data_IF_369933977108
#
_entry.id   IF_369933977108
#
_cell.length_a   1.000
_cell.length_b   1.000
_cell.length_c   1.000
_cell.angle_alpha   90.00
_cell.angle_beta   90.00
_cell.angle_gamma   90.00
#
_symmetry.space_group_name_H-M   'P 1'
#
loop_
_entity.id
_entity.type
_entity.pdbx_description
1 polymer ?
#
# COMPACT_ATOMS: atom_id res chain seq x y z
N UNK A 1 52.12 -31.37 4.73
CA UNK A 1 51.12 -31.87 3.85
C UNK A 1 50.02 -30.10 3.88
N UNK A 2 50.40 -29.40 3.31
CA UNK A 2 49.41 -28.08 2.82
C UNK A 2 48.13 -28.10 2.55
N UNK A 3 47.10 -27.54 2.53
CA UNK A 3 46.05 -26.83 2.42
C UNK A 3 45.17 -28.01 1.46
N UNK A 4 44.26 -28.13 1.52
CA UNK A 4 43.09 -26.94 1.13
C UNK A 4 41.03 -27.04 2.39
N UNK A 5 41.18 -26.04 2.97
CA UNK A 5 39.87 -25.71 3.67
C UNK A 5 39.79 -24.09 3.42
N UNK A 6 39.23 -23.63 2.05
CA UNK A 6 39.12 -22.09 1.59
C UNK A 6 38.51 -22.06 0.68
N UNK A 7 37.69 -23.12 -0.17
CA UNK A 7 37.14 -23.04 -1.27
C UNK A 7 35.17 -22.93 -1.00
N UNK A 8 34.88 -23.14 -0.04
CA UNK A 8 33.08 -23.66 0.49
C UNK A 8 32.74 -22.50 0.67
N UNK A 9 33.24 -21.28 1.39
CA UNK A 9 33.05 -19.98 1.90
C UNK A 9 32.74 -18.84 0.87
N UNK A 10 33.61 -19.29 -0.31
CA UNK A 10 33.33 -18.25 -1.04
C UNK A 10 32.39 -18.40 -1.76
N UNK A 11 32.22 -19.44 -2.93
CA UNK A 11 30.88 -19.68 -2.82
C UNK A 11 29.59 -19.37 -3.29
N UNK A 12 29.18 -19.88 -1.56
CA UNK A 12 27.94 -19.78 -1.13
C UNK A 12 28.08 -17.93 -0.94
N UNK A 13 29.04 -17.16 -0.66
CA UNK A 13 28.53 -16.06 -0.39
C UNK A 13 28.06 -15.41 -1.91
N UNK A 14 28.81 -15.64 -2.94
CA UNK A 14 28.91 -15.20 -4.40
C UNK A 14 27.35 -15.82 -5.39
N UNK A 15 27.08 -16.89 -4.76
CA UNK A 15 25.56 -17.37 -4.55
C UNK A 15 24.32 -16.36 -3.99
N UNK A 16 24.77 -16.23 -3.11
CA UNK A 16 23.68 -14.96 -2.03
C UNK A 16 23.46 -13.90 -2.63
N UNK A 17 24.85 -13.35 -2.77
CA UNK A 17 24.89 -12.15 -3.96
C UNK A 17 24.24 -11.76 -5.25
N UNK A 18 24.85 -13.12 -5.74
CA UNK A 18 24.09 -13.09 -7.34
C UNK A 18 22.24 -13.50 -6.87
N UNK A 19 21.89 -13.99 -6.30
CA UNK A 19 20.63 -14.21 -5.52
C UNK A 19 19.71 -12.42 -5.20
N UNK A 20 20.58 -12.09 -4.74
CA UNK A 20 19.79 -10.03 -4.11
C UNK A 20 19.93 -9.59 -5.53
N UNK A 21 20.93 -9.54 -5.82
CA UNK A 21 21.14 -8.75 -7.44
C UNK A 21 19.80 -9.30 -8.42
N UNK A 22 19.66 -10.44 -8.57
CA UNK A 22 18.42 -10.52 -9.29
C UNK A 22 16.70 -10.32 -8.97
N UNK A 23 17.27 -10.44 -7.33
CA UNK A 23 15.89 -9.70 -6.38
C UNK A 23 15.75 -8.50 -6.67
N UNK A 24 16.92 -7.21 -6.88
CA UNK A 24 16.62 -5.93 -6.55
C UNK A 24 16.45 -5.32 -8.52
N UNK A 25 16.58 -6.48 -9.31
CA UNK A 25 16.49 -6.30 -11.03
C UNK A 25 15.23 -6.30 -10.79
N UNK A 26 14.51 -7.55 -10.33
CA UNK A 26 13.24 -8.17 -10.40
C UNK A 26 12.26 -6.84 -9.76
N UNK A 27 13.29 -6.22 -8.61
CA UNK A 27 12.09 -5.14 -7.61
C UNK A 27 12.25 -3.86 -8.53
N UNK A 28 13.00 -3.33 -8.95
CA UNK A 28 13.24 -2.26 -10.51
C UNK A 28 12.06 -2.36 -11.49
N UNK A 29 12.33 -3.67 -11.95
CA UNK A 29 11.42 -4.22 -13.07
C UNK A 29 9.99 -4.37 -12.67
N UNK A 30 9.42 -4.23 -11.49
CA UNK A 30 8.10 -3.92 -10.88
C UNK A 30 7.68 -2.81 -10.40
N UNK A 31 8.40 -1.92 -9.54
CA UNK A 31 8.43 -0.70 -9.77
C UNK A 31 8.36 0.17 -11.35
N UNK A 32 8.92 -0.58 -12.09
CA UNK A 32 8.57 0.28 -13.60
C UNK A 32 6.89 0.07 -13.83
N UNK A 33 6.64 -0.68 -13.44
CA UNK A 33 5.36 -1.50 -13.99
C UNK A 33 3.84 -1.24 -12.71
N UNK A 34 4.28 -0.68 -11.57
CA UNK A 34 3.47 -0.53 -10.47
C UNK A 34 2.35 0.42 -10.47
N UNK A 35 2.00 1.48 -11.05
CA UNK A 35 0.97 2.38 -11.60
C UNK A 35 -0.38 2.37 -11.95
N UNK A 36 -0.61 0.41 -10.92
CA UNK A 36 -1.90 0.84 -10.85
C UNK A 36 -1.92 -0.75 -9.06
N UNK A 37 -1.59 -0.26 -8.56
CA UNK A 37 -1.95 -0.97 -6.91
C UNK A 37 -3.75 -0.14 -6.98
N UNK A 38 -4.33 -0.86 -7.72
CA UNK A 38 -5.72 -0.92 -8.15
C UNK A 38 -6.19 -2.34 -7.44
N UNK A 39 -7.21 -2.63 -6.30
CA UNK A 39 -7.84 -3.63 -6.49
C UNK A 39 -8.45 -4.37 -7.83
N UNK A 40 -7.84 -5.16 -7.91
CA UNK A 40 -7.71 -5.39 -10.02
C UNK A 40 -9.19 -6.08 -10.07
N UNK A 41 -9.80 -7.07 -8.59
CA UNK A 41 -11.27 -7.86 -8.76
C UNK A 41 -11.79 -7.05 -7.76
N UNK A 42 -12.33 -5.98 -8.18
CA UNK A 42 -13.66 -5.78 -7.14
C UNK A 42 -14.96 -6.38 -6.97
N UNK A 43 -14.90 -7.98 -7.39
CA UNK A 43 -15.87 -8.91 -6.86
C UNK A 43 -16.21 -8.65 -5.56
N UNK A 44 -15.57 -9.08 -4.65
CA UNK A 44 -15.57 -9.65 -3.51
C UNK A 44 -16.48 -7.80 -2.53
N UNK A 45 -15.74 -6.47 -3.22
CA UNK A 45 -16.32 -5.34 -3.04
C UNK A 45 -17.84 -5.16 -3.25
N UNK A 46 -18.14 -5.89 -4.33
CA UNK A 46 -19.44 -5.51 -5.09
C UNK A 46 -20.76 -6.59 -4.20
N UNK A 47 -20.26 -7.33 -4.12
CA UNK A 47 -20.91 -8.66 -3.10
C UNK A 47 -20.81 -8.67 -2.19
N UNK A 48 -20.23 -7.32 -1.30
CA UNK A 48 -20.21 -7.32 -0.01
C UNK A 48 -21.39 -5.72 -0.42
N UNK A 49 -20.82 -4.57 -0.72
CA UNK A 49 -21.54 -3.29 -0.68
C UNK A 49 -22.02 -2.89 -1.45
N UNK A 50 -22.50 -4.41 -3.11
CA UNK A 50 -23.40 -4.10 -3.74
C UNK A 50 -22.87 -2.94 -4.82
N UNK A 51 -23.12 -2.99 -6.35
CA UNK A 51 -22.58 -1.80 -6.97
C UNK A 51 -23.15 -0.65 -6.65
N UNK A 52 -24.33 -0.41 -6.44
CA UNK A 52 -25.14 0.76 -6.25
C UNK A 52 -24.46 1.81 -5.13
N UNK A 53 -24.45 1.18 -4.08
CA UNK A 53 -23.78 2.03 -2.64
C UNK A 53 -22.39 2.10 -3.22
N UNK A 54 -21.29 1.50 -3.98
CA UNK A 54 -20.03 1.99 -4.62
C UNK A 54 -20.02 3.13 -5.32
N UNK A 55 -20.89 3.11 -6.06
CA UNK A 55 -21.45 4.10 -7.14
C UNK A 55 -21.69 5.11 -6.65
N UNK A 56 -23.05 5.54 -5.59
CA UNK A 56 -23.21 6.25 -4.87
C UNK A 56 -21.90 7.35 -3.82
N UNK A 57 -20.64 6.32 -3.30
CA UNK A 57 -19.67 7.18 -2.51
C UNK A 57 -18.89 7.86 -3.28
N UNK A 58 -18.99 6.64 -5.02
CA UNK A 58 -18.25 7.56 -6.05
C UNK A 58 -18.59 8.94 -6.37
N UNK A 59 -19.87 9.08 -6.53
CA UNK A 59 -20.53 10.32 -6.27
C UNK A 59 -20.31 11.54 -5.86
N UNK A 60 -20.67 10.86 -4.59
CA UNK A 60 -20.51 12.21 -3.29
C UNK A 60 -18.90 12.77 -3.52
N UNK A 61 -17.99 11.66 -3.69
CA UNK A 61 -16.44 12.39 -3.82
C UNK A 61 -15.85 12.36 -5.27
N UNK A 62 -17.01 13.23 -5.91
CA UNK A 62 -17.02 13.87 -6.93
C UNK A 62 -16.39 13.32 -8.37
N UNK A 63 -16.83 11.58 -8.21
CA UNK A 63 -16.34 10.45 -9.66
C UNK A 63 -15.51 10.03 -9.44
N UNK A 64 -14.67 10.43 -8.49
CA UNK A 64 -13.11 10.07 -8.33
C UNK A 64 -12.96 8.28 -7.72
N UNK A 65 -11.75 7.96 -8.11
CA UNK A 65 -11.91 6.29 -7.49
C UNK A 65 -11.68 6.21 -6.34
N UNK A 66 -13.05 5.17 -5.68
CA UNK A 66 -12.36 5.37 -3.71
C UNK A 66 -11.33 3.93 -4.19
N UNK A 67 -10.96 4.24 -2.71
CA UNK A 67 -9.68 3.26 -1.77
C UNK A 67 -10.42 1.85 -1.51
N UNK A 68 -10.06 0.90 -2.64
CA UNK A 68 -10.51 -0.68 -1.88
C UNK A 68 -8.96 -1.16 -1.03
N UNK A 69 -9.11 -1.79 0.18
CA UNK A 69 -8.57 -2.19 0.76
C UNK A 69 -8.82 -3.64 1.01
N UNK A 70 -8.43 -4.89 0.71
CA UNK A 70 -8.20 -6.07 0.65
C UNK A 70 -7.28 -6.97 1.62
N UNK A 71 -7.12 -7.40 2.59
CA UNK A 71 -5.99 -8.15 3.30
C UNK A 71 -6.82 -9.16 3.62
N UNK A 72 -6.23 -10.82 3.09
CA UNK A 72 -6.91 -12.08 3.35
C UNK A 72 -8.44 -11.83 2.84
N UNK A 73 -9.03 -12.42 3.82
CA UNK A 73 -10.94 -12.39 3.31
C UNK A 73 -11.23 -10.83 4.25
N UNK A 74 -10.75 -9.98 4.59
CA UNK A 74 -11.06 -8.75 4.75
C UNK A 74 -11.22 -7.56 4.23
N UNK A 75 -12.10 -6.45 3.99
CA UNK A 75 -12.32 -5.62 2.77
C UNK A 75 -12.74 -4.42 3.89
N UNK A 76 -12.08 -3.07 3.18
CA UNK A 76 -12.45 -2.01 3.51
C UNK A 76 -12.59 -0.88 2.13
N UNK A 77 -13.56 -0.15 2.25
CA UNK A 77 -13.50 0.93 1.55
C UNK A 77 -13.15 2.44 2.03
N UNK A 78 -12.47 3.26 1.40
CA UNK A 78 -12.13 4.58 1.70
C UNK A 78 -12.39 5.28 0.85
N UNK A 79 -12.92 6.80 1.13
CA UNK A 79 -13.07 7.79 0.21
C UNK A 79 -11.79 7.96 -0.54
N UNK A 80 -11.97 8.33 -1.88
CA UNK A 80 -10.48 9.09 -1.84
C UNK A 80 -9.97 10.47 -1.40
N UNK A 81 -8.38 10.55 -0.76
CA UNK A 81 -8.16 11.74 -0.65
C UNK A 81 -8.31 13.08 -1.16
N UNK A 82 -8.53 14.27 -0.98
CA UNK A 82 -8.48 15.11 -1.24
C UNK A 82 -7.21 16.18 -0.73
N UNK A 83 -7.05 17.56 -1.02
CA UNK A 83 -5.50 17.75 -1.31
C UNK A 83 -5.69 18.30 0.10
N UNK A 84 -6.66 18.97 0.71
CA UNK A 84 -6.63 19.00 2.08
C UNK A 84 -6.11 17.89 3.06
N UNK A 85 -6.83 16.61 3.05
CA UNK A 85 -6.66 15.26 3.09
C UNK A 85 -4.87 15.10 3.08
N UNK A 86 -4.50 15.39 2.02
CA UNK A 86 -2.91 14.99 1.88
C UNK A 86 -2.28 16.16 2.56
N UNK A 87 -2.42 17.81 2.53
CA UNK A 87 -1.98 18.95 3.93
C UNK A 87 -1.63 18.43 5.14
N UNK A 88 -2.38 17.83 5.83
CA UNK A 88 -2.91 16.83 6.80
C UNK A 88 -1.80 16.39 6.98
N UNK A 89 -1.71 14.80 6.08
CA UNK A 89 -0.95 13.96 6.03
C UNK A 89 0.83 14.60 6.53
N UNK A 90 1.15 15.35 5.04
CA UNK A 90 2.52 15.57 5.00
C UNK A 90 2.75 16.19 6.57
N UNK A 91 1.85 17.33 7.37
CA UNK A 91 2.10 18.06 8.41
C UNK A 91 2.12 16.67 9.69
N UNK A 92 0.88 15.96 9.52
CA UNK A 92 1.27 15.16 10.74
C UNK A 92 2.29 13.79 10.80
N UNK A 93 3.05 13.64 9.15
CA UNK A 93 4.52 13.18 9.36
C UNK A 93 5.90 13.68 10.01
N UNK A 94 5.50 15.08 10.03
CA UNK A 94 6.46 16.06 10.46
C UNK A 94 6.43 15.95 11.91
N UNK A 95 4.86 16.10 12.50
CA UNK A 95 4.83 16.21 13.97
C UNK A 95 4.73 14.73 14.83
N UNK A 96 4.13 13.85 14.08
CA UNK A 96 3.85 12.46 14.61
C UNK A 96 4.27 11.26 14.23
N UNK A 97 5.17 11.28 12.93
CA UNK A 97 5.74 10.69 12.25
C UNK A 97 4.90 9.68 11.58
N UNK A 98 5.41 9.13 10.75
CA UNK A 98 4.45 8.53 9.53
C UNK A 98 3.28 7.16 10.00
N UNK A 99 3.30 6.10 10.91
CA UNK A 99 2.80 5.16 11.44
C UNK A 99 1.14 6.15 11.87
N UNK A 100 1.70 7.05 12.31
CA UNK A 100 0.44 7.74 13.02
C UNK A 100 -0.51 8.82 11.93
N UNK A 101 0.28 9.65 11.14
CA UNK A 101 0.11 9.94 10.07
C UNK A 101 -0.73 9.09 9.59
N UNK A 102 -0.32 8.12 8.85
CA UNK A 102 -1.18 7.26 7.85
C UNK A 102 -2.32 6.25 9.10
N UNK A 103 -2.05 6.36 10.20
CA UNK A 103 -3.80 5.73 10.79
C UNK A 103 -4.58 7.29 10.77
N UNK A 104 -4.28 8.05 11.30
CA UNK A 104 -5.02 9.76 11.16
C UNK A 104 -5.84 9.54 9.79
N UNK A 105 -5.10 9.32 8.50
CA UNK A 105 -5.16 8.91 7.37
C UNK A 105 -6.59 8.03 7.28
N UNK A 106 -5.97 7.06 7.17
CA UNK A 106 -7.32 5.80 7.52
C UNK A 106 -8.46 5.86 8.09
N UNK A 107 -8.67 6.56 9.40
CA UNK A 107 -9.39 6.95 9.99
C UNK A 107 -10.55 8.29 9.19
N UNK A 108 -10.17 8.92 8.87
CA UNK A 108 -10.21 10.54 8.29
C UNK A 108 -10.83 10.35 6.49
N UNK A 109 -10.40 8.71 6.02
CA UNK A 109 -11.31 8.49 4.79
C UNK A 109 -11.93 7.27 4.80
N UNK A 110 -11.99 6.40 5.86
CA UNK A 110 -12.99 5.29 6.59
C UNK A 110 -14.26 5.39 5.51
N UNK A 111 -15.25 4.69 4.76
CA UNK A 111 -16.47 4.62 4.84
C UNK A 111 -16.61 3.74 5.04
N UNK A 112 -16.59 2.32 5.00
CA UNK A 112 -16.95 1.14 5.66
C UNK A 112 -16.05 0.04 5.25
N UNK A 113 -15.92 -1.25 6.05
CA UNK A 113 -15.17 -2.18 5.63
C UNK A 113 -15.30 -3.14 7.14
N UNK A 114 -14.23 -4.15 7.31
CA UNK A 114 -13.98 -4.56 9.10
C UNK A 114 -12.59 -4.10 9.39
N UNK A 115 -13.35 -3.77 10.45
CA UNK A 115 -12.35 -3.25 11.58
C UNK A 115 -11.23 -3.92 12.30
N UNK A 116 -11.32 -5.17 11.55
CA UNK A 116 -10.19 -6.09 11.93
C UNK A 116 -8.75 -5.92 11.25
N UNK A 117 -9.00 -4.71 9.90
CA UNK A 117 -7.94 -4.41 9.39
C UNK A 117 -7.44 -3.28 10.28
N UNK A 118 -8.15 -2.40 11.06
CA UNK A 118 -7.33 -1.54 11.93
C UNK A 118 -7.33 -1.94 13.51
N UNK A 119 -8.11 -2.68 13.69
CA UNK A 119 -7.61 -3.33 15.49
C UNK A 119 -6.39 -4.46 15.08
N UNK A 120 -6.19 -5.48 14.45
CA UNK A 120 -5.16 -6.55 14.31
C UNK A 120 -3.69 -5.71 13.78
N UNK A 121 -3.24 -5.58 14.10
CA UNK A 121 -1.42 -5.37 14.32
C UNK A 121 -1.11 -5.79 13.08
N UNK A 122 -0.99 -7.49 12.72
CA UNK A 122 -0.78 -7.86 11.52
C UNK A 122 -1.33 -7.47 10.39
N UNK A 123 -2.89 -7.25 10.32
CA UNK A 123 -3.21 -6.87 9.30
C UNK A 123 -3.36 -5.01 8.99
N UNK A 124 -3.47 -4.14 10.40
CA UNK A 124 -2.67 -2.81 10.01
C UNK A 124 -1.51 -2.99 9.19
N UNK A 125 -0.85 -3.44 9.67
CA UNK A 125 0.55 -3.58 8.91
C UNK A 125 0.74 -3.23 7.21
N UNK A 126 -0.41 -4.56 6.91
CA UNK A 126 -0.48 -5.05 5.57
C UNK A 126 -1.49 -3.51 4.69
N UNK A 127 -2.09 -3.34 5.83
CA UNK A 127 -3.23 -1.60 5.06
C UNK A 127 -2.51 -0.43 5.27
N UNK A 128 -1.49 -0.61 6.25
CA UNK A 128 -0.32 0.61 6.02
C UNK A 128 0.23 0.88 4.80
N UNK A 129 1.10 -0.48 4.52
CA UNK A 129 1.60 -0.46 3.63
C UNK A 129 1.37 0.05 2.12
N UNK A 130 -0.26 -1.03 2.29
CA UNK A 130 -1.24 -0.28 1.09
C UNK A 130 -1.29 1.28 1.32
N UNK A 131 -1.50 1.46 1.88
CA UNK A 131 -1.94 2.78 1.80
C UNK A 131 -1.16 3.89 1.87
N UNK A 132 0.11 3.94 2.35
CA UNK A 132 1.39 4.36 2.09
C UNK A 132 1.52 4.55 0.95
N UNK A 133 1.84 3.46 0.25
CA UNK A 133 1.92 3.63 -1.31
C UNK A 133 1.07 4.14 -1.96
N UNK A 134 -0.13 4.45 -1.68
CA UNK A 134 -1.28 5.30 -2.35
C UNK A 134 -1.00 6.28 -2.09
N UNK A 135 -0.64 6.95 -1.11
CA UNK A 135 -0.38 8.37 -0.69
C UNK A 135 0.48 8.83 -1.17
N UNK A 136 1.72 8.31 -1.37
CA UNK A 136 2.87 8.94 -1.96
C UNK A 136 2.67 8.83 -3.62
N UNK A 137 2.10 7.75 -3.98
CA UNK A 137 1.84 7.91 -5.44
C UNK A 137 0.99 9.47 -6.07
N UNK A 138 -0.32 9.42 -5.02
CA UNK A 138 -0.81 10.37 -5.08
C UNK A 138 -0.15 11.98 -4.97
N UNK A 139 0.71 12.02 -3.74
CA UNK A 139 1.85 13.16 -3.68
C UNK A 139 2.45 12.88 -4.77
N UNK A 140 2.92 11.99 -5.30
CA UNK A 140 3.74 12.47 -6.26
C UNK A 140 3.02 12.71 -7.79
N UNK A 141 1.85 12.48 -8.03
CA UNK A 141 0.81 13.04 -9.04
C UNK A 141 0.55 14.75 -8.74
N UNK A 142 0.38 14.86 -7.64
CA UNK A 142 -0.12 16.30 -6.85
C UNK A 142 1.10 17.13 -7.04
N UNK A 143 2.17 17.17 -6.71
CA UNK A 143 3.52 18.44 -7.20
C UNK A 143 3.97 18.27 -8.38
N UNK A 144 4.11 16.71 -9.17
CA UNK A 144 3.95 17.38 -10.52
C UNK A 144 3.48 18.12 -11.27
N UNK A 145 1.65 18.05 -10.89
CA UNK A 145 1.12 19.14 -11.38
C UNK A 145 1.04 20.84 -11.50
#
# INVERSE_FOLDING_TARGET
MKQSINTVSNDTNEKLQSIFAKRKSKEAEKEANSKKNEVKDKTPFIERFTEAQLNQWKVEYGNRDLIYLKVDDFLAVLRPPLAEDLGDYLTAIGMNGMSKAVAMIIEQLWLDGDYQLIEDEDLFIAVFLQMNNILESKKGEFFRA
#
